data_IF_891906884658
#
_entry.id   IF_891906884658
#
_cell.length_a   1.000
_cell.length_b   1.000
_cell.length_c   1.000
_cell.angle_alpha   90.00
_cell.angle_beta   90.00
_cell.angle_gamma   90.00
#
_symmetry.space_group_name_H-M   'P 1'
#
loop_
_entity.id
_entity.type
_entity.pdbx_description
1 polymer ?
#
# COMPACT_ATOMS: atom_id res chain seq x y z
N UNK A 1 -15.39 25.82 -13.09
CA UNK A 1 -14.66 24.76 -12.84
C UNK A 1 -14.63 24.75 -11.29
N UNK A 2 -14.92 23.83 -10.60
CA UNK A 2 -15.13 23.08 -9.10
C UNK A 2 -14.04 22.10 -9.19
N UNK A 3 -12.81 22.99 -8.48
CA UNK A 3 -11.65 22.04 -8.68
C UNK A 3 -12.33 20.39 -7.48
N UNK A 4 -12.03 19.87 -7.74
CA UNK A 4 -12.94 18.86 -6.80
C UNK A 4 -11.19 19.15 -6.04
N UNK A 5 -11.12 19.11 -4.65
CA UNK A 5 -10.53 19.10 -3.29
C UNK A 5 -9.93 17.87 -3.26
N UNK A 6 -8.62 17.87 -4.06
CA UNK A 6 -7.72 16.55 -4.38
C UNK A 6 -7.33 16.10 -2.74
N UNK A 7 -7.16 17.09 -1.57
CA UNK A 7 -6.84 16.22 -0.66
C UNK A 7 -7.98 15.57 0.07
N UNK A 8 -9.07 16.36 -0.10
CA UNK A 8 -10.42 15.40 0.03
C UNK A 8 -10.40 13.90 -0.14
N UNK A 9 -10.17 13.76 -1.52
CA UNK A 9 -10.42 12.32 -1.88
C UNK A 9 -9.01 11.95 -1.70
N UNK A 10 -8.05 12.16 -1.69
CA UNK A 10 -7.19 11.15 -0.75
C UNK A 10 -6.74 11.44 0.48
N UNK A 11 -7.73 12.11 0.93
CA UNK A 11 -8.18 12.05 2.69
C UNK A 11 -8.91 10.35 2.99
N UNK A 12 -10.02 10.44 1.98
CA UNK A 12 -11.00 9.43 2.07
C UNK A 12 -10.04 8.17 1.42
N UNK A 13 -9.15 8.09 0.64
CA UNK A 13 -8.72 6.91 -0.12
C UNK A 13 -7.65 6.46 1.48
N UNK A 14 -7.04 6.90 1.56
CA UNK A 14 -6.14 6.87 3.24
C UNK A 14 -7.21 6.31 4.38
N UNK A 15 -7.93 7.46 4.55
CA UNK A 15 -9.33 6.69 5.69
C UNK A 15 -9.62 4.81 5.19
N UNK A 16 -9.89 4.96 3.74
CA UNK A 16 -10.58 3.78 3.41
C UNK A 16 -9.56 2.51 3.74
N UNK A 17 -8.34 3.21 3.13
CA UNK A 17 -6.85 1.75 3.76
C UNK A 17 -6.77 1.47 4.84
N UNK A 18 -7.01 2.56 5.62
CA UNK A 18 -6.32 2.24 6.78
C UNK A 18 -7.56 1.11 7.67
N UNK A 19 -9.22 1.30 7.46
CA UNK A 19 -9.35 0.40 7.65
C UNK A 19 -9.38 -0.72 7.93
N UNK A 20 -8.67 -1.49 6.34
CA UNK A 20 -7.99 -2.82 6.27
C UNK A 20 -7.63 -3.09 7.15
N UNK A 21 -6.67 -2.12 7.52
CA UNK A 21 -5.07 -2.67 8.39
C UNK A 21 -5.57 -1.90 9.55
N UNK A 22 -6.38 -1.67 10.69
CA UNK A 22 -6.72 -0.99 12.15
C UNK A 22 -8.11 -2.20 12.72
N UNK A 23 -7.72 -2.78 12.98
CA UNK A 23 -8.78 -3.44 13.56
C UNK A 23 -8.64 -3.58 15.25
N UNK A 24 -10.14 -3.95 16.40
CA UNK A 24 -10.13 -3.67 17.61
C UNK A 24 -9.21 -4.02 18.18
N UNK A 25 -8.35 -4.83 17.90
CA UNK A 25 -7.06 -5.80 18.57
C UNK A 25 -5.83 -4.53 18.50
N UNK A 26 -5.84 -4.20 17.37
CA UNK A 26 -4.65 -3.15 17.04
C UNK A 26 -4.04 -3.13 15.24
N UNK A 27 -3.23 -3.02 15.32
CA UNK A 27 -3.01 -3.11 13.52
C UNK A 27 -2.52 -4.57 13.12
N UNK A 28 -3.54 -4.99 12.39
CA UNK A 28 -3.26 -5.88 11.71
C UNK A 28 -2.64 -6.14 9.97
N UNK A 29 -1.67 -6.72 9.51
CA UNK A 29 -1.32 -6.64 8.25
C UNK A 29 -1.66 -7.58 7.76
N UNK A 30 -2.38 -8.27 7.37
CA UNK A 30 -3.26 -9.51 6.41
C UNK A 30 -2.25 -9.51 5.01
N UNK A 31 -1.82 -10.09 4.65
CA UNK A 31 -0.47 -10.57 3.17
C UNK A 31 -1.62 -10.87 2.41
N UNK A 32 -2.38 -11.46 2.90
CA UNK A 32 -3.11 -12.42 1.68
C UNK A 32 -4.48 -11.43 1.14
N UNK A 33 -4.59 -10.27 1.70
CA UNK A 33 -5.54 -9.19 1.11
C UNK A 33 -4.94 -9.13 0.15
N UNK A 34 -5.88 -8.41 -0.84
CA UNK A 34 -5.06 -7.83 -2.08
C UNK A 34 -5.12 -6.36 -2.30
N UNK A 35 -5.71 -5.79 -1.57
CA UNK A 35 -5.50 -4.19 -1.68
C UNK A 35 -4.39 -4.12 -0.87
N UNK A 36 -3.77 -4.69 0.50
CA UNK A 36 -2.60 -4.88 1.35
C UNK A 36 -1.63 -5.58 0.17
N UNK A 37 -1.81 -6.67 -0.23
CA UNK A 37 -0.67 -6.75 -1.17
C UNK A 37 -0.10 -6.26 -2.74
N UNK A 38 -1.14 -5.95 -3.06
CA UNK A 38 -1.19 -5.06 -3.97
C UNK A 38 -0.04 -3.50 -4.37
N UNK A 39 -0.55 -2.85 -2.73
CA UNK A 39 0.21 -1.94 -2.42
C UNK A 39 1.62 -1.80 -1.96
N UNK A 40 1.44 -3.40 -0.73
CA UNK A 40 3.10 -3.53 -0.46
C UNK A 40 4.17 -3.59 -0.94
N UNK A 41 5.25 -2.48 -0.69
CA UNK A 41 6.20 -2.45 -1.36
C UNK A 41 7.53 -3.23 -0.48
N UNK A 42 7.84 -3.34 1.00
CA UNK A 42 8.69 -4.00 1.22
C UNK A 42 8.12 -4.69 2.78
N UNK A 43 8.50 -5.47 3.23
CA UNK A 43 7.79 -6.17 4.69
C UNK A 43 8.87 -7.20 5.37
N UNK A 44 9.46 -6.69 6.30
CA UNK A 44 10.33 -8.23 6.82
C UNK A 44 11.71 -7.50 6.37
N UNK A 45 12.33 -6.72 5.63
CA UNK A 45 13.71 -6.50 5.18
C UNK A 45 13.40 -6.95 3.58
N UNK A 46 12.31 -7.75 3.09
CA UNK A 46 12.03 -8.19 2.05
C UNK A 46 11.48 -7.18 0.58
N UNK A 47 11.72 -6.97 -0.60
CA UNK A 47 11.01 -6.89 -1.68
C UNK A 47 9.81 -7.48 -1.62
N UNK A 48 8.62 -6.87 -1.67
CA UNK A 48 6.99 -7.63 -1.73
C UNK A 48 6.95 -6.99 -3.66
N UNK A 49 6.77 -5.86 -3.76
CA UNK A 49 6.20 -5.62 -5.11
C UNK A 49 7.47 -6.29 -6.15
N UNK A 50 6.77 -6.72 -6.78
CA UNK A 50 7.34 -7.35 -8.16
C UNK A 50 7.96 -7.14 -9.06
N UNK A 51 7.51 -5.65 -9.65
CA UNK A 51 7.99 -4.92 -10.40
C UNK A 51 9.03 -3.99 -9.94
N UNK A 52 8.98 -3.69 -8.21
CA UNK A 52 10.20 -2.82 -7.70
C UNK A 52 11.74 -3.82 -7.83
N UNK A 53 11.24 -5.13 -7.41
CA UNK A 53 12.19 -6.07 -7.33
C UNK A 53 13.10 -6.45 -8.99
N UNK A 54 11.92 -6.68 -9.91
CA UNK A 54 12.60 -7.09 -11.01
C UNK A 54 13.33 -5.58 -11.81
N UNK A 55 13.09 -4.41 -11.51
CA UNK A 55 13.58 -2.98 -11.51
C UNK A 55 15.19 -3.24 -11.06
N UNK A 56 15.39 -3.68 -9.76
CA UNK A 56 16.31 -3.25 -8.89
C UNK A 56 17.45 -4.80 -9.30
N UNK A 57 16.77 -5.86 -9.94
CA UNK A 57 17.81 -6.81 -10.17
C UNK A 57 18.34 -6.51 -11.27
N UNK A 58 17.23 -6.02 -12.23
CA UNK A 58 17.97 -5.32 -13.83
C UNK A 58 19.13 -4.06 -13.99
N UNK A 59 19.17 -3.66 -12.80
CA UNK A 59 19.77 -2.24 -12.32
C UNK A 59 21.50 -3.34 -12.20
N UNK A 60 21.45 -3.97 -11.44
CA UNK A 60 22.50 -4.63 -10.65
C UNK A 60 23.84 -5.34 -11.59
N UNK A 61 22.62 -6.07 -12.69
CA UNK A 61 23.54 -6.76 -13.70
C UNK A 61 23.55 -5.65 -14.62
#
# INVERSE_FOLDING_TARGET
MVGNPASELYAKNLQNFLELLIQEDGINVDLEDEIINGSLITHCGQIHNAGIKEQLEGALS
#
